data_IF_259406863354
#
_entry.id   IF_259406863354
#
_cell.length_a   1.000
_cell.length_b   1.000
_cell.length_c   1.000
_cell.angle_alpha   90.00
_cell.angle_beta   90.00
_cell.angle_gamma   90.00
#
_symmetry.space_group_name_H-M   'P 1'
#
loop_
_entity.id
_entity.type
_entity.pdbx_description
1 polymer ?
#
# COMPACT_ATOMS: atom_id res chain seq x y z
N UNK A 1 -25.34 21.40 -5.21
CA UNK A 1 -23.95 20.98 -4.27
C UNK A 1 -23.07 19.47 -4.75
N UNK A 2 -22.48 19.47 -5.57
CA UNK A 2 -21.59 17.92 -5.37
C UNK A 2 -20.58 18.29 -4.49
N UNK A 3 -20.54 17.23 -3.65
CA UNK A 3 -19.63 17.13 -2.32
C UNK A 3 -19.08 15.60 -2.47
N UNK A 4 -18.11 15.18 -1.59
CA UNK A 4 -17.84 13.61 -1.48
C UNK A 4 -18.02 13.36 0.52
N UNK A 5 -18.46 12.01 0.08
CA UNK A 5 -18.19 11.49 1.69
C UNK A 5 -17.71 10.04 2.13
N UNK A 6 -16.86 10.44 2.70
CA UNK A 6 -16.22 9.10 3.33
C UNK A 6 -16.96 8.09 4.18
N UNK A 7 -17.07 6.90 3.44
CA UNK A 7 -17.82 5.58 4.04
C UNK A 7 -16.74 4.58 4.10
N UNK A 8 -18.03 3.60 5.37
CA UNK A 8 -17.16 2.33 4.85
C UNK A 8 -18.34 1.53 4.26
N UNK A 9 -17.55 0.20 3.74
CA UNK A 9 -18.42 -0.67 2.56
C UNK A 9 -19.18 -1.18 3.16
N UNK A 10 -19.40 -1.63 4.76
CA UNK A 10 -20.35 -2.24 5.34
C UNK A 10 -21.45 -1.39 5.66
N UNK A 11 -21.74 0.19 5.10
CA UNK A 11 -22.59 0.63 5.65
C UNK A 11 -23.33 1.52 4.33
N UNK A 12 -22.45 0.56 3.15
CA UNK A 12 -23.04 0.85 1.71
C UNK A 12 -23.77 -0.32 1.06
N UNK A 13 -24.82 0.23 0.61
CA UNK A 13 -25.97 -0.90 -0.23
C UNK A 13 -24.85 -0.87 -1.89
N UNK A 14 -24.45 -1.68 -2.09
CA UNK A 14 -23.57 -1.64 -2.90
C UNK A 14 -24.73 -1.69 -4.07
N UNK A 15 -24.99 -0.52 -4.82
CA UNK A 15 -26.47 -1.31 -6.35
C UNK A 15 -25.69 -0.94 -7.31
N UNK A 16 -24.32 -1.24 -7.83
CA UNK A 16 -23.61 -1.43 -8.60
C UNK A 16 -23.44 -0.26 -9.50
N UNK A 17 -23.55 0.92 -8.98
CA UNK A 17 -23.37 2.56 -9.36
C UNK A 17 -21.71 2.70 -9.49
N UNK A 18 -21.69 2.78 -10.62
CA UNK A 18 -20.16 3.82 -10.93
C UNK A 18 -19.03 4.54 -9.98
N UNK A 19 -20.08 5.33 -9.31
CA UNK A 19 -19.48 6.14 -9.25
C UNK A 19 -18.64 6.54 -7.42
N UNK A 20 -17.83 5.17 -7.47
CA UNK A 20 -17.26 5.25 -5.73
C UNK A 20 -15.55 5.23 -6.39
N UNK A 21 -15.05 5.56 -5.61
CA UNK A 21 -13.49 5.52 -5.55
C UNK A 21 -13.21 4.67 -4.20
N UNK A 22 -12.59 3.41 -4.29
CA UNK A 22 -12.06 2.46 -3.62
C UNK A 22 -10.90 3.18 -2.78
N UNK A 23 -10.15 4.02 -1.74
CA UNK A 23 -9.31 4.21 -1.33
C UNK A 23 -8.55 2.81 -0.51
N UNK A 24 -9.40 1.62 -0.18
CA UNK A 24 -8.60 0.71 0.97
C UNK A 24 -7.11 0.55 0.23
N UNK A 25 -6.84 1.17 -0.75
CA UNK A 25 -5.40 0.67 -1.07
C UNK A 25 -4.28 1.93 0.11
N UNK A 26 -5.12 2.57 0.13
CA UNK A 26 -4.44 3.62 1.39
C UNK A 26 -4.19 2.83 2.89
N UNK A 27 -5.36 1.90 3.10
CA UNK A 27 -4.73 1.17 4.72
C UNK A 27 -4.23 0.00 4.10
N UNK A 28 -2.81 0.01 4.16
CA UNK A 28 -1.78 -0.97 4.17
C UNK A 28 -2.01 -2.09 4.96
N UNK A 29 -2.06 -1.47 6.33
CA UNK A 29 -1.38 -1.81 7.56
C UNK A 29 -3.17 -3.01 7.98
N UNK A 30 -4.25 -2.33 7.42
CA UNK A 30 -5.43 -3.34 7.60
C UNK A 30 -5.68 -4.60 6.38
N UNK A 31 -4.78 -4.61 5.41
CA UNK A 31 -4.63 -5.77 4.44
C UNK A 31 -3.88 -7.11 4.81
N UNK A 32 -3.51 -6.53 6.14
CA UNK A 32 -3.55 -8.36 7.42
C UNK A 32 -4.61 -8.85 7.97
N UNK A 33 -5.13 -8.12 8.35
CA UNK A 33 -6.20 -8.18 9.16
C UNK A 33 -7.10 -9.00 8.13
N UNK A 34 -8.25 -10.09 8.95
CA UNK A 34 -8.86 -11.29 7.88
C UNK A 34 -10.04 -10.22 7.91
N UNK A 35 -10.28 -8.88 7.25
CA UNK A 35 -11.29 -8.44 6.89
C UNK A 35 -10.85 -7.17 7.21
N UNK A 36 -10.21 -6.23 6.13
CA UNK A 36 -9.97 -4.93 6.19
C UNK A 36 -10.84 -4.19 5.94
N UNK A 37 -11.57 -3.01 6.41
CA UNK A 37 -12.46 -2.08 6.40
C UNK A 37 -12.46 -1.53 5.51
N UNK A 38 -13.28 -1.70 4.61
CA UNK A 38 -13.14 -1.33 3.10
C UNK A 38 -13.16 0.30 2.89
N UNK A 39 -12.38 1.11 2.55
CA UNK A 39 -12.98 2.83 2.99
C UNK A 39 -13.24 3.35 1.34
N UNK A 40 -14.45 3.54 0.73
CA UNK A 40 -15.03 4.23 0.05
C UNK A 40 -15.12 5.49 0.28
N UNK A 41 -14.41 6.12 -1.22
CA UNK A 41 -15.18 8.04 -1.34
C UNK A 41 -16.41 7.74 -2.32
N UNK A 42 -17.68 8.36 -1.98
CA UNK A 42 -19.01 8.46 -2.75
C UNK A 42 -18.96 10.02 -3.29
N UNK A 43 -19.53 9.70 -4.41
CA UNK A 43 -19.91 11.40 -5.31
C UNK A 43 -21.38 11.39 -4.71
N UNK A 44 -21.55 12.18 -3.73
CA UNK A 44 -22.81 13.11 -3.43
C UNK A 44 -23.03 14.04 -4.02
N UNK A 45 -24.83 14.30 -4.19
CA UNK A 45 -24.76 15.04 -4.87
C UNK A 45 -26.40 15.75 -3.94
N UNK A 46 -26.56 17.34 -3.60
CA UNK A 46 -27.99 17.76 -3.27
C UNK A 46 -28.18 18.86 -3.77
N UNK A 47 -29.34 18.98 -4.13
CA UNK A 47 -30.25 20.25 -5.14
C UNK A 47 -31.09 20.64 -4.56
N UNK A 48 -31.34 22.04 -4.00
CA UNK A 48 -31.94 22.44 -3.39
C UNK A 48 -33.02 23.65 -4.17
N UNK A 49 -34.36 23.29 -4.89
CA UNK A 49 -34.85 24.47 -5.59
C UNK A 49 -36.34 24.85 -4.50
N UNK A 50 -36.51 26.29 -4.40
CA UNK A 50 -37.63 26.58 -4.30
C UNK A 50 -37.87 27.85 -5.05
N UNK A 51 -39.03 27.22 -5.61
CA UNK A 51 -40.51 28.15 -5.86
C UNK A 51 -41.33 29.33 -5.49
N UNK A 52 -40.95 30.36 -5.23
CA UNK A 52 -41.66 31.17 -4.39
C UNK A 52 -42.44 32.09 -5.18
N UNK A 53 -43.90 31.95 -4.73
CA UNK A 53 -45.00 32.31 -5.41
C UNK A 53 -45.12 34.00 -4.57
N UNK A 54 -44.97 33.94 -3.64
CA UNK A 54 -45.11 34.65 -2.46
C UNK A 54 -44.58 34.50 -0.60
N UNK A 55 -45.25 35.35 0.07
CA UNK A 55 -44.15 35.03 1.36
C UNK A 55 -45.00 33.46 2.27
N UNK A 56 -45.84 33.13 1.60
CA UNK A 56 -47.37 32.19 2.37
C UNK A 56 -46.85 30.60 1.43
N UNK A 57 -47.19 31.44 -0.13
CA UNK A 57 -47.50 30.38 -0.88
C UNK A 57 -45.73 30.31 -1.52
N UNK A 58 -45.20 28.97 -1.11
CA UNK A 58 -43.99 28.03 -1.89
C UNK A 58 -44.09 26.47 -2.09
N UNK A 59 -43.16 26.46 -2.92
CA UNK A 59 -43.08 24.72 -3.38
C UNK A 59 -41.32 24.95 -2.90
N UNK A 60 -41.20 23.32 -2.66
CA UNK A 60 -39.50 23.39 -2.34
C UNK A 60 -39.54 22.27 -3.48
N UNK A 61 -38.32 21.69 -4.16
CA UNK A 61 -37.98 20.47 -4.52
C UNK A 61 -36.38 20.00 -3.93
N UNK A 62 -36.08 18.99 -2.86
CA UNK A 62 -35.31 18.51 -2.63
C UNK A 62 -34.58 17.30 -3.47
N UNK A 63 -33.74 17.35 -3.77
CA UNK A 63 -32.98 15.89 -4.62
C UNK A 63 -31.69 15.92 -3.69
N UNK A 64 -31.90 14.87 -3.00
CA UNK A 64 -30.78 14.90 -2.70
C UNK A 64 -30.59 13.21 -2.95
N UNK A 65 -29.27 12.65 -3.35
CA UNK A 65 -28.80 11.78 -3.68
C UNK A 65 -27.56 11.35 -2.18
N UNK A 66 -28.11 11.21 -0.96
CA UNK A 66 -27.68 10.37 0.20
C UNK A 66 -26.78 9.57 -0.28
N UNK A 67 -25.31 9.26 0.20
CA UNK A 67 -24.74 7.95 0.33
C UNK A 67 -25.97 7.08 1.38
N UNK A 68 -26.12 6.05 0.50
CA UNK A 68 -27.23 5.09 1.10
C UNK A 68 -26.21 4.75 2.34
N UNK A 69 -26.91 4.85 3.63
CA UNK A 69 -26.72 4.85 4.86
C UNK A 69 -27.73 3.27 4.93
N UNK A 70 -26.88 2.14 5.07
CA UNK A 70 -27.76 0.84 5.36
C UNK A 70 -27.71 1.10 6.93
N UNK A 71 -28.70 1.43 7.53
CA UNK A 71 -29.70 1.68 8.63
C UNK A 71 -29.37 -0.02 9.40
N UNK A 72 -29.28 -0.34 10.60
CA UNK A 72 -28.36 -1.04 11.34
C UNK A 72 -30.17 -1.98 10.70
N UNK A 73 -30.46 -3.15 10.21
CA UNK A 73 -31.58 -3.99 10.63
C UNK A 73 -31.81 -3.71 12.43
N UNK A 74 -33.15 -2.95 12.44
CA UNK A 74 -33.84 -3.16 13.99
C UNK A 74 -33.56 -4.71 14.15
N UNK A 75 -32.93 -5.28 14.86
CA UNK A 75 -32.49 -6.57 14.96
C UNK A 75 -33.81 -7.04 16.45
N UNK A 76 -34.31 -6.02 17.03
CA UNK A 76 -35.34 -5.89 18.53
C UNK A 76 -36.79 -5.44 18.10
N UNK A 77 -37.45 -5.13 16.56
CA UNK A 77 -38.73 -5.07 16.13
C UNK A 77 -39.49 -6.54 16.20
N UNK A 78 -39.79 -7.55 17.27
CA UNK A 78 -40.35 -8.44 17.55
C UNK A 78 -41.36 -8.25 19.21
N UNK A 79 -41.86 -6.88 18.87
CA UNK A 79 -42.91 -6.63 19.86
C UNK A 79 -44.32 -6.70 19.40
N UNK A 80 -44.93 -7.49 19.37
CA UNK A 80 -46.27 -7.58 19.29
C UNK A 80 -47.10 -6.79 20.22
N UNK A 81 -46.67 -5.25 20.52
CA UNK A 81 -47.42 -4.33 21.76
C UNK A 81 -48.52 -3.44 20.52
N UNK A 82 -49.67 -4.07 20.94
CA UNK A 82 -50.86 -3.29 20.98
C UNK A 82 -50.80 -2.05 22.30
N UNK A 83 -49.72 -1.25 21.78
CA UNK A 83 -49.99 -0.05 22.73
C UNK A 83 -49.93 1.23 22.02
N UNK A 84 -51.32 2.12 21.67
CA UNK A 84 -51.61 3.53 21.08
C UNK A 84 -50.96 4.26 21.54
N UNK A 85 -49.43 4.17 21.72
CA UNK A 85 -48.23 5.13 21.42
C UNK A 85 -48.89 5.83 20.50
N UNK A 86 -49.23 7.58 20.74
CA UNK A 86 -49.04 8.38 19.62
C UNK A 86 -47.97 8.69 19.65
N UNK A 87 -47.66 8.18 18.31
CA UNK A 87 -45.87 7.84 17.22
C UNK A 87 -46.10 9.44 16.81
N UNK A 88 -45.61 10.19 17.86
CA UNK A 88 -44.72 12.03 17.95
C UNK A 88 -43.68 11.61 16.61
N UNK A 89 -44.06 11.34 15.55
CA UNK A 89 -43.65 11.16 14.42
C UNK A 89 -42.11 12.44 14.22
N UNK A 90 -41.30 12.29 15.26
CA UNK A 90 -40.23 13.46 14.69
C UNK A 90 -40.40 14.19 13.15
N UNK A 91 -40.23 15.64 13.24
CA UNK A 91 -40.59 16.38 12.43
C UNK A 91 -39.60 16.71 11.98
N UNK A 92 -38.76 15.54 10.75
CA UNK A 92 -37.47 15.44 10.61
C UNK A 92 -38.12 16.29 9.35
N UNK A 93 -37.32 17.48 9.56
CA UNK A 93 -37.35 18.14 7.85
C UNK A 93 -37.09 17.60 6.69
N UNK A 94 -37.85 17.51 5.76
CA UNK A 94 -37.48 16.70 4.65
C UNK A 94 -36.50 17.70 3.67
N UNK A 95 -36.42 18.87 3.73
CA UNK A 95 -34.76 19.37 3.22
C UNK A 95 -33.86 19.59 4.08
N UNK A 96 -33.86 18.79 5.34
CA UNK A 96 -32.09 18.52 6.28
C UNK A 96 -31.76 17.91 5.75
N UNK A 97 -30.42 17.56 5.63
CA UNK A 97 -30.33 16.07 6.60
C UNK A 97 -30.23 15.79 7.52
N UNK A 98 -30.77 14.15 7.22
CA UNK A 98 -31.01 13.43 9.12
C UNK A 98 -29.69 13.48 9.87
N UNK A 99 -28.53 13.38 9.61
CA UNK A 99 -27.25 13.59 10.35
C UNK A 99 -27.47 14.34 11.02
N UNK A 100 -28.29 14.51 12.21
CA UNK A 100 -27.87 16.06 13.51
C UNK A 100 -28.54 16.20 14.47
N UNK A 101 -27.99 16.77 15.40
CA UNK A 101 -29.34 17.77 16.05
C UNK A 101 -28.42 19.27 15.49
N UNK A 102 -29.63 19.74 14.37
CA UNK A 102 -29.87 20.94 13.71
C UNK A 102 -30.92 21.66 14.59
N UNK A 103 -29.95 22.66 15.40
CA UNK A 103 -31.11 23.71 16.25
C UNK A 103 -31.96 24.34 15.17
N UNK A 104 -32.87 23.99 14.74
CA UNK A 104 -34.33 24.39 14.34
C UNK A 104 -35.32 23.96 15.09
N UNK A 105 -35.30 25.14 15.95
CA UNK A 105 -35.72 25.61 17.17
C UNK A 105 -37.04 25.25 16.66
N UNK A 106 -37.59 24.71 17.61
CA UNK A 106 -39.36 24.09 16.95
C UNK A 106 -40.23 25.28 16.72
N UNK A 107 -39.72 26.40 16.12
CA UNK A 107 -40.73 27.75 16.19
C UNK A 107 -40.82 27.65 14.50
N UNK A 108 -41.42 27.24 13.55
CA UNK A 108 -41.68 27.34 12.41
C UNK A 108 -41.23 28.18 11.86
N UNK A 109 -40.56 28.63 10.79
CA UNK A 109 -39.66 29.96 9.89
C UNK A 109 -40.86 29.67 8.64
N UNK A 110 -41.57 30.73 9.10
CA UNK A 110 -42.72 31.60 7.28
C UNK A 110 -42.03 32.18 6.40
N UNK A 111 -40.94 32.82 6.36
CA UNK A 111 -40.36 33.18 5.54
C UNK A 111 -39.46 31.96 4.60
N UNK A 112 -39.79 31.75 3.71
CA UNK A 112 -38.92 30.87 2.24
C UNK A 112 -37.96 31.30 2.15
N UNK A 113 -37.33 32.34 2.07
CA UNK A 113 -35.98 32.82 1.68
C UNK A 113 -35.17 32.69 3.03
N UNK A 114 -35.29 33.06 4.54
CA UNK A 114 -34.84 32.80 5.60
C UNK A 114 -35.09 31.28 6.00
N UNK A 115 -36.08 30.59 5.49
CA UNK A 115 -35.83 29.00 5.40
C UNK A 115 -34.89 28.18 4.50
N UNK A 116 -34.78 28.48 3.33
CA UNK A 116 -33.54 28.44 2.68
C UNK A 116 -31.74 28.47 2.68
N UNK A 117 -31.95 29.85 3.42
CA UNK A 117 -30.80 30.37 3.79
C UNK A 117 -30.28 29.08 5.33
N UNK A 118 -31.50 28.83 6.07
CA UNK A 118 -31.22 27.98 7.55
C UNK A 118 -30.93 26.59 6.99
N UNK A 119 -31.57 26.35 5.69
CA UNK A 119 -31.26 24.91 4.82
C UNK A 119 -29.62 24.58 4.65
N UNK A 120 -29.53 25.74 4.10
CA UNK A 120 -28.04 25.69 2.80
C UNK A 120 -27.19 25.68 3.69
N UNK A 121 -27.56 26.41 4.80
CA UNK A 121 -26.51 26.64 6.22
C UNK A 121 -26.13 25.03 7.03
N UNK A 122 -27.24 24.35 6.68
CA UNK A 122 -27.19 23.36 7.19
C UNK A 122 -26.42 22.34 6.60
N UNK A 123 -27.04 22.27 5.26
CA UNK A 123 -25.88 21.57 4.51
C UNK A 123 -24.37 22.26 4.53
N UNK A 124 -24.05 23.18 3.90
CA UNK A 124 -22.56 24.09 3.44
C UNK A 124 -21.80 23.62 4.96
N UNK A 125 -22.61 23.13 6.08
CA UNK A 125 -21.72 23.04 7.46
C UNK A 125 -21.45 20.99 7.09
N UNK A 126 -22.51 20.25 6.99
CA UNK A 126 -22.56 19.06 6.73
C UNK A 126 -21.54 18.64 5.60
N UNK A 127 -21.29 19.14 4.93
CA UNK A 127 -20.40 19.46 3.73
C UNK A 127 -19.20 19.07 4.16
N UNK A 128 -18.94 20.81 5.05
CA UNK A 128 -17.72 20.65 5.15
C UNK A 128 -17.30 19.84 6.24
N UNK A 129 -17.53 19.45 7.10
CA UNK A 129 -17.43 18.15 7.96
C UNK A 129 -17.11 16.92 7.53
N UNK A 130 -17.95 16.44 6.41
CA UNK A 130 -17.37 15.18 5.08
C UNK A 130 -15.83 15.55 4.67
N UNK A 131 -15.71 17.11 4.30
CA UNK A 131 -13.98 17.03 3.72
C UNK A 131 -13.19 17.56 4.86
N UNK A 132 -13.84 17.46 6.22
CA UNK A 132 -12.66 17.70 7.36
C UNK A 132 -12.28 16.55 7.44
N UNK A 133 -13.23 15.19 7.54
CA UNK A 133 -13.02 13.58 7.96
C UNK A 133 -12.16 13.62 6.88
N UNK A 134 -12.61 13.46 5.46
CA UNK A 134 -11.84 12.77 4.06
C UNK A 134 -10.57 13.77 4.32
N UNK A 135 -9.91 14.98 4.57
CA UNK A 135 -8.22 15.83 4.84
C UNK A 135 -7.57 15.04 5.40
N UNK A 136 -8.77 15.14 6.81
CA UNK A 136 -7.64 14.54 7.73
C UNK A 136 -7.29 12.89 7.91
N UNK A 137 -8.14 12.14 6.78
CA UNK A 137 -7.62 10.61 7.13
C UNK A 137 -7.04 10.66 5.81
N UNK A 138 -6.52 11.54 4.70
CA UNK A 138 -6.03 11.89 3.74
C UNK A 138 -4.21 12.27 3.94
N UNK A 139 -3.95 13.00 5.31
CA UNK A 139 -3.23 13.45 5.82
C UNK A 139 -2.48 12.13 6.42
N UNK A 140 -3.19 11.71 7.69
CA UNK A 140 -3.02 10.75 8.40
C UNK A 140 -1.94 9.21 7.18
N UNK A 141 -2.77 9.16 6.25
CA UNK A 141 -2.32 8.39 5.67
C UNK A 141 -0.95 8.66 4.66
N UNK A 142 -0.95 9.69 4.07
CA UNK A 142 0.08 10.26 3.60
C UNK A 142 1.54 10.44 4.44
N UNK A 143 1.19 10.72 6.02
CA UNK A 143 2.32 11.16 7.13
C UNK A 143 2.43 9.57 7.66
N UNK A 144 1.77 8.66 7.48
CA UNK A 144 2.26 7.13 7.80
C UNK A 144 3.65 6.54 7.12
N UNK A 145 4.66 6.66 8.19
CA UNK A 145 6.27 6.32 7.97
C UNK A 145 6.08 4.70 7.02
N UNK A 146 6.27 4.42 5.74
CA UNK A 146 6.06 3.44 5.24
C UNK A 146 7.17 2.28 5.59
N UNK A 147 7.67 1.51 6.51
CA UNK A 147 8.71 0.51 6.55
C UNK A 147 8.07 -0.71 5.20
N UNK A 148 8.57 0.25 4.00
CA UNK A 148 8.96 -0.82 3.25
C UNK A 148 9.93 -1.21 3.07
N UNK A 149 10.01 -2.53 2.80
CA UNK A 149 11.62 -3.47 2.49
C UNK A 149 11.73 -2.77 1.18
N UNK A 150 12.13 -1.51 0.89
CA UNK A 150 13.11 -1.54 -0.34
C UNK A 150 14.07 -2.04 -1.53
N UNK A 151 14.00 -3.06 -0.66
CA UNK A 151 15.03 -4.31 -1.27
C UNK A 151 14.51 -4.83 -2.74
N UNK A 152 13.61 -5.36 -2.58
CA UNK A 152 13.00 -6.31 -3.39
C UNK A 152 12.36 -5.58 -4.46
N UNK A 153 11.44 -4.67 -4.51
CA UNK A 153 10.44 -4.17 -5.64
C UNK A 153 9.59 -2.75 -5.27
N UNK A 154 9.89 -1.49 -6.23
CA UNK A 154 9.29 -0.22 -6.01
C UNK A 154 8.56 0.11 -6.47
N UNK A 155 7.97 -0.74 -7.91
CA UNK A 155 6.59 -0.57 -8.51
C UNK A 155 5.58 -0.18 -7.23
N UNK A 156 5.44 -1.18 -6.86
CA UNK A 156 4.05 -1.02 -5.51
C UNK A 156 4.26 0.15 -4.65
N UNK A 157 5.23 0.97 -5.00
CA UNK A 157 5.64 2.39 -3.77
C UNK A 157 4.86 3.41 -5.27
N UNK A 158 5.75 3.44 -6.23
CA UNK A 158 5.36 4.37 -6.87
C UNK A 158 3.76 4.18 -7.47
N UNK A 159 3.16 2.89 -7.69
CA UNK A 159 1.96 3.07 -8.20
C UNK A 159 0.53 3.29 -7.12
N UNK A 160 1.28 3.29 -5.64
CA UNK A 160 0.63 4.00 -4.60
C UNK A 160 0.78 5.11 -4.77
N UNK A 161 1.89 6.03 -4.86
CA UNK A 161 1.88 7.38 -4.63
C UNK A 161 0.85 7.75 -6.00
N UNK A 162 1.16 7.70 -7.04
CA UNK A 162 0.91 8.03 -8.54
C UNK A 162 -1.43 7.61 -7.87
N UNK A 163 -1.92 6.42 -7.34
CA UNK A 163 -2.87 6.75 -6.50
C UNK A 163 -3.61 7.86 -5.79
N UNK A 164 -2.82 7.90 -4.36
CA UNK A 164 -2.36 9.12 -3.57
C UNK A 164 -2.77 10.46 -4.09
N UNK A 165 -1.78 10.55 -5.02
CA UNK A 165 -1.92 11.75 -5.86
C UNK A 165 -3.23 12.11 -7.00
N UNK A 166 -3.64 10.91 -7.26
CA UNK A 166 -4.78 11.17 -8.26
C UNK A 166 -6.45 11.39 -7.24
N UNK A 167 -6.33 10.77 -6.40
CA UNK A 167 -7.13 11.22 -5.08
C UNK A 167 -7.37 12.02 -4.99
N UNK A 168 -6.15 12.91 -4.16
CA UNK A 168 -5.73 14.55 -3.73
C UNK A 168 -6.45 15.44 -4.59
N UNK A 169 -6.19 14.70 -6.29
CA UNK A 169 -6.32 15.76 -7.23
C UNK A 169 -7.86 16.09 -7.57
N UNK A 170 -8.19 14.67 -7.35
CA UNK A 170 -9.91 14.25 -7.38
C UNK A 170 -10.93 15.46 -6.45
N UNK A 171 -10.40 15.20 -4.75
CA UNK A 171 -11.08 15.78 -3.51
C UNK A 171 -10.44 17.41 -4.28
N UNK A 172 -9.43 17.74 -4.55
CA UNK A 172 -9.33 19.41 -4.68
C UNK A 172 -10.20 19.72 -6.07
N UNK A 173 -10.79 18.73 -7.13
CA UNK A 173 -11.02 19.10 -8.25
C UNK A 173 -12.43 19.52 -7.67
N UNK A 174 -13.38 18.46 -7.18
CA UNK A 174 -14.36 18.66 -6.31
C UNK A 174 -14.72 20.30 -5.50
N UNK A 175 -13.75 20.33 -4.39
CA UNK A 175 -13.65 21.61 -3.42
C UNK A 175 -13.60 22.91 -4.42
N UNK A 176 -12.76 23.05 -5.26
CA UNK A 176 -12.59 23.79 -5.81
C UNK A 176 -14.30 24.35 -7.08
N UNK A 177 -14.47 23.17 -7.49
CA UNK A 177 -15.92 23.53 -7.99
C UNK A 177 -17.11 24.39 -6.89
N UNK A 178 -16.46 23.59 -5.57
CA UNK A 178 -17.85 24.01 -4.63
C UNK A 178 -17.49 25.48 -4.26
N UNK A 179 -16.29 25.74 -4.17
CA UNK A 179 -15.97 27.47 -3.80
C UNK A 179 -16.15 27.88 -5.26
N UNK A 180 -15.76 27.75 -6.63
CA UNK A 180 -16.63 28.84 -7.34
C UNK A 180 -17.90 28.72 -7.71
N UNK A 181 -18.55 27.73 -7.42
CA UNK A 181 -20.01 28.26 -7.31
C UNK A 181 -20.75 28.89 -6.15
N UNK A 182 -20.00 28.90 -4.81
CA UNK A 182 -20.00 30.23 -4.09
C UNK A 182 -19.58 31.00 -4.48
N UNK A 183 -18.47 31.29 -5.03
CA UNK A 183 -18.15 32.93 -5.14
C UNK A 183 -18.90 33.36 -6.23
N UNK A 184 -19.48 32.51 -7.59
CA UNK A 184 -20.66 33.15 -8.09
C UNK A 184 -22.00 33.46 -7.39
N UNK A 185 -22.46 32.52 -6.38
CA UNK A 185 -24.00 32.68 -5.93
C UNK A 185 -23.34 34.19 -5.49
N UNK A 186 -22.24 34.35 -4.43
CA UNK A 186 -22.11 35.62 -3.61
C UNK A 186 -21.44 36.59 -4.04
N UNK A 187 -21.42 36.64 -5.54
CA UNK A 187 -21.01 37.40 -6.24
C UNK A 187 -22.15 39.00 -6.05
N UNK A 188 -21.86 40.23 -5.60
CA UNK A 188 -22.12 41.45 -5.68
C UNK A 188 -23.37 41.88 -6.82
N UNK A 189 -23.68 41.79 -7.71
CA UNK A 189 -23.55 42.34 -9.21
C UNK A 189 -25.21 41.29 -9.25
N UNK A 190 -24.51 40.27 -9.82
CA UNK A 190 -25.48 39.03 -10.24
C UNK A 190 -25.66 37.56 -9.92
N UNK A 191 -25.09 38.07 -8.52
CA UNK A 191 -25.30 36.40 -7.97
C UNK A 191 -26.53 36.45 -7.26
N UNK A 192 -26.79 35.13 -6.99
CA UNK A 192 -27.78 34.89 -6.00
C UNK A 192 -28.41 35.38 -4.46
N UNK A 193 -27.23 35.93 -3.89
CA UNK A 193 -27.18 36.64 -2.73
C UNK A 193 -27.69 38.08 -2.96
N UNK A 194 -28.04 38.58 -3.79
CA UNK A 194 -28.76 39.33 -4.09
C UNK A 194 -30.88 39.51 -3.40
N UNK A 195 -31.16 38.37 -3.90
CA UNK A 195 -32.44 38.19 -3.08
C UNK A 195 -32.44 37.80 -1.99
N UNK A 196 -31.31 37.64 -0.93
CA UNK A 196 -31.38 37.74 0.37
C UNK A 196 -31.15 39.58 0.90
N UNK A 197 -30.14 40.59 -0.32
CA UNK A 197 -30.42 41.68 0.56
C UNK A 197 -31.78 42.78 1.33
N UNK A 198 -32.79 42.41 1.17
CA UNK A 198 -34.21 42.96 1.76
C UNK A 198 -34.11 41.66 3.06
N UNK A 199 -33.52 41.45 3.38
CA UNK A 199 -33.68 40.53 4.90
C UNK A 199 -33.16 41.08 5.73
N UNK A 200 -33.90 41.67 6.99
CA UNK A 200 -33.44 42.61 7.88
C UNK A 200 -33.18 41.38 9.36
N UNK A 201 -33.93 40.14 8.92
CA UNK A 201 -33.91 39.14 10.27
C UNK A 201 -32.46 39.06 10.60
N UNK A 202 -32.65 38.88 12.66
CA UNK A 202 -30.92 38.30 12.93
C UNK A 202 -31.45 36.63 12.66
N UNK A 203 -31.97 36.05 12.34
CA UNK A 203 -31.60 34.57 11.88
C UNK A 203 -31.32 34.22 10.81
N UNK A 204 -31.64 35.19 9.56
CA UNK A 204 -31.22 35.23 8.12
C UNK A 204 -29.78 35.94 8.34
N UNK A 205 -29.45 36.55 8.83
CA UNK A 205 -27.89 36.96 9.05
C UNK A 205 -26.86 35.94 9.59
N UNK A 206 -27.72 35.55 10.65
CA UNK A 206 -26.68 34.32 11.28
C UNK A 206 -26.49 32.86 10.07
N UNK A 207 -27.74 32.66 9.40
CA UNK A 207 -27.33 31.79 8.37
C UNK A 207 -26.82 31.97 7.43
N UNK A 208 -26.19 33.09 6.82
CA UNK A 208 -25.38 33.62 6.37
C UNK A 208 -24.14 33.93 6.87
N UNK A 209 -23.68 33.98 8.03
CA UNK A 209 -22.15 34.05 8.51
C UNK A 209 -22.29 32.72 8.76
N UNK A 210 -23.00 31.77 9.38
CA UNK A 210 -22.64 30.14 9.26
C UNK A 210 -22.42 29.42 7.52
N UNK A 211 -23.06 29.96 6.75
CA UNK A 211 -22.69 29.57 5.24
C UNK A 211 -21.38 30.22 4.99
N UNK A 212 -20.95 31.63 5.05
CA UNK A 212 -20.13 32.12 5.18
C UNK A 212 -18.88 31.43 5.66
N UNK A 213 -18.62 31.40 6.90
CA UNK A 213 -18.02 30.34 7.69
C UNK A 213 -17.70 29.08 7.03
N UNK A 214 -18.28 28.08 6.62
CA UNK A 214 -18.44 27.20 6.04
C UNK A 214 -17.33 27.17 4.77
N UNK A 215 -17.82 28.30 3.51
CA UNK A 215 -16.93 28.11 2.77
C UNK A 215 -15.74 28.59 2.96
N UNK A 216 -15.34 29.81 4.25
CA UNK A 216 -14.25 29.97 4.43
C UNK A 216 -13.01 28.83 5.03
N UNK A 217 -13.86 28.31 5.44
CA UNK A 217 -13.51 26.11 5.80
C UNK A 217 -12.94 25.43 5.25
N UNK A 218 -13.55 25.57 4.07
CA UNK A 218 -13.83 24.49 2.90
C UNK A 218 -12.54 25.33 2.02
N UNK A 219 -12.06 26.47 2.01
CA UNK A 219 -11.20 27.10 1.06
C UNK A 219 -9.80 26.66 2.08
N UNK A 220 -9.84 26.39 3.70
CA UNK A 220 -8.79 26.46 4.51
C UNK A 220 -8.29 24.72 4.06
N UNK A 221 -9.23 24.21 3.89
CA UNK A 221 -9.16 22.40 3.50
C UNK A 221 -8.31 22.67 1.94
N UNK A 222 -9.12 23.08 1.17
CA UNK A 222 -8.84 22.97 -0.11
C UNK A 222 -6.95 23.94 -0.22
N UNK A 223 -6.24 24.51 0.72
CA UNK A 223 -4.99 25.22 0.69
C UNK A 223 -4.36 24.09 1.26
N UNK A 224 -4.74 23.33 2.67
CA UNK A 224 -4.30 22.21 3.23
C UNK A 224 -4.06 20.45 2.28
N UNK A 225 -5.32 20.69 1.45
CA UNK A 225 -4.64 19.52 0.36
C UNK A 225 -3.74 19.90 -0.94
N UNK A 226 -3.76 21.20 -1.04
CA UNK A 226 -2.80 21.69 -2.12
C UNK A 226 -1.22 21.30 -1.27
N UNK A 227 -1.19 21.94 -0.39
CA UNK A 227 0.21 21.47 0.46
C UNK A 227 0.42 20.12 0.77
N UNK A 228 -0.90 19.37 0.63
CA UNK A 228 -0.47 17.58 1.31
C UNK A 228 0.12 16.96 -0.22
N UNK A 229 -1.16 17.67 -1.51
CA UNK A 229 -0.39 17.61 -2.71
C UNK A 229 1.28 17.55 -2.96
N UNK A 230 1.32 18.92 -2.67
CA UNK A 230 2.99 18.98 -2.62
C UNK A 230 4.03 18.46 -2.04
N UNK A 231 3.76 18.01 -0.72
CA UNK A 231 4.68 17.74 0.04
C UNK A 231 4.84 15.49 -1.02
N UNK A 232 3.37 15.42 -1.01
CA UNK A 232 3.27 14.20 -2.02
C UNK A 232 4.39 14.34 -3.32
N UNK A 233 4.22 14.85 -3.69
CA UNK A 233 5.05 15.07 -5.05
C UNK A 233 6.74 15.16 -4.70
N UNK A 234 7.06 16.48 -3.66
CA UNK A 234 8.53 16.32 -3.12
C UNK A 234 9.27 14.79 -2.55
N UNK A 235 8.24 14.31 -1.98
CA UNK A 235 8.28 12.90 -1.30
C UNK A 235 8.97 12.07 -2.78
N UNK A 236 8.03 12.21 -3.46
CA UNK A 236 8.08 11.54 -4.78
C UNK A 236 9.70 11.75 -5.52
N UNK A 237 9.75 13.08 -5.93
CA UNK A 237 11.30 13.04 -6.22
C UNK A 237 12.25 12.78 -5.64
N UNK A 238 12.36 12.93 -4.55
CA UNK A 238 13.09 12.38 -3.65
C UNK A 238 13.67 10.96 -3.60
N UNK A 239 12.39 10.62 -3.70
CA UNK A 239 12.34 8.36 -3.93
C UNK A 239 13.07 8.71 -5.02
N UNK A 240 12.41 9.15 -6.68
CA UNK A 240 13.08 9.16 -7.58
C UNK A 240 14.78 9.28 -7.68
N UNK A 241 14.96 10.32 -7.08
CA UNK A 241 16.32 10.48 -6.87
C UNK A 241 17.17 9.18 -5.77
N UNK A 242 17.02 8.79 -5.10
CA UNK A 242 17.23 7.97 -4.60
C UNK A 242 17.26 6.60 -5.58
N UNK A 243 16.33 6.41 -6.03
CA UNK A 243 16.00 5.21 -6.83
C UNK A 243 17.57 5.13 -7.89
N UNK A 244 17.34 6.79 -9.17
CA UNK A 244 18.55 6.96 -9.79
C UNK A 244 19.63 6.29 -9.07
N UNK A 245 20.03 6.42 -7.67
CA UNK A 245 21.38 6.20 -6.85
C UNK A 245 21.54 4.95 -7.12
N UNK A 246 20.74 4.42 -7.00
CA UNK A 246 20.76 3.08 -6.19
C UNK A 246 20.54 2.45 -7.75
N UNK A 247 20.20 2.82 -8.63
CA UNK A 247 20.20 1.73 -10.24
C UNK A 247 21.90 2.25 -10.63
N UNK A 248 22.61 3.24 -10.71
CA UNK A 248 23.40 3.66 -10.89
C UNK A 248 24.49 2.67 -10.08
N UNK A 249 24.33 2.78 -8.69
CA UNK A 249 25.55 1.80 -8.21
C UNK A 249 25.16 0.14 -8.25
N UNK A 250 23.75 -0.26 -8.56
CA UNK A 250 23.69 -1.17 -9.05
C UNK A 250 24.44 -1.43 -10.70
N UNK A 251 24.09 -0.90 -12.25
CA UNK A 251 25.38 -0.53 -12.87
C UNK A 251 26.69 -0.49 -12.31
N UNK A 252 27.40 -0.08 -11.80
CA UNK A 252 28.97 -0.15 -11.37
C UNK A 252 28.55 -1.43 -11.06
N UNK A 253 28.21 -1.94 -9.86
CA UNK A 253 28.02 -3.68 -9.13
C UNK A 253 28.59 -4.35 -11.35
N UNK A 254 27.16 -4.20 -12.00
CA UNK A 254 27.00 -5.20 -12.58
C UNK A 254 28.19 -5.21 -13.72
N UNK A 255 28.68 -3.76 -14.26
CA UNK A 255 29.90 -3.56 -14.77
C UNK A 255 31.14 -4.70 -14.35
N UNK A 256 31.19 -3.99 -12.65
CA UNK A 256 32.25 -4.71 -12.40
C UNK A 256 32.44 -6.69 -12.43
N UNK A 257 31.42 -7.06 -12.05
CA UNK A 257 31.23 -8.42 -12.63
C UNK A 257 31.06 -8.90 -13.63
N UNK A 258 30.40 -8.34 -14.83
CA UNK A 258 30.78 -8.32 -16.02
C UNK A 258 32.48 -8.08 -16.33
N UNK A 259 32.86 -7.39 -16.10
CA UNK A 259 34.52 -7.03 -16.10
C UNK A 259 35.18 -8.57 -15.29
N UNK A 260 34.72 -8.46 -14.39
CA UNK A 260 35.33 -10.44 -13.42
C UNK A 260 34.77 -11.35 -14.47
N UNK A 261 33.59 -11.83 -15.05
CA UNK A 261 33.15 -12.91 -15.56
C UNK A 261 33.77 -12.47 -17.01
N UNK A 262 34.36 -11.63 -17.81
CA UNK A 262 35.19 -11.36 -18.97
C UNK A 262 36.51 -12.07 -18.70
N UNK A 263 37.31 -11.46 -17.67
CA UNK A 263 38.20 -11.78 -17.42
C UNK A 263 38.82 -13.45 -17.10
N UNK A 264 37.59 -13.58 -16.33
CA UNK A 264 37.58 -15.44 -16.03
C UNK A 264 37.50 -16.26 -17.20
N UNK A 265 36.41 -16.14 -18.37
CA UNK A 265 36.38 -16.26 -19.22
C UNK A 265 37.35 -16.43 -20.12
N UNK A 266 38.10 -15.09 -20.58
CA UNK A 266 39.66 -15.01 -21.10
C UNK A 266 40.80 -16.39 -20.16
N UNK A 267 40.47 -16.66 -18.73
CA UNK A 267 41.18 -17.10 -18.25
C UNK A 267 40.60 -18.93 -18.29
N UNK A 268 39.66 -19.42 -18.89
CA UNK A 268 38.94 -20.60 -18.81
C UNK A 268 39.24 -20.78 -20.52
N UNK A 269 39.44 -19.78 -21.44
CA UNK A 269 39.86 -20.04 -23.14
C UNK A 269 40.84 -20.19 -22.83
N UNK A 270 41.96 -19.48 -22.18
CA UNK A 270 43.28 -19.85 -22.27
C UNK A 270 43.98 -21.70 -21.67
N UNK A 271 43.17 -21.83 -20.65
CA UNK A 271 42.87 -23.35 -20.14
C UNK A 271 42.44 -24.23 -21.10
N UNK A 272 41.67 -24.26 -21.89
CA UNK A 272 41.01 -24.86 -22.82
C UNK A 272 41.75 -25.19 -24.03
N UNK A 273 43.10 -24.27 -24.38
CA UNK A 273 43.82 -23.83 -25.30
C UNK A 273 44.59 -24.97 -25.27
N UNK A 274 45.07 -25.06 -23.52
CA UNK A 274 46.17 -25.82 -22.99
C UNK A 274 45.66 -27.25 -22.83
N UNK A 275 44.90 -27.21 -22.48
CA UNK A 275 44.15 -28.95 -22.21
C UNK A 275 43.86 -29.13 -23.63
N UNK A 276 43.63 -28.66 -24.85
CA UNK A 276 43.72 -28.93 -26.46
C UNK A 276 45.13 -29.60 -26.83
N UNK A 277 45.90 -28.28 -26.53
CA UNK A 277 48.08 -29.30 -26.76
C UNK A 277 47.92 -29.90 -26.17
N UNK A 278 47.54 -30.41 -24.86
CA UNK A 278 47.76 -31.62 -23.90
C UNK A 278 47.44 -32.76 -24.21
N UNK A 279 45.96 -32.47 -25.05
CA UNK A 279 45.30 -33.38 -25.71
C UNK A 279 45.44 -34.03 -26.82
N UNK A 280 46.45 -33.15 -28.01
CA UNK A 280 46.98 -33.50 -29.04
C UNK A 280 48.28 -34.22 -28.45
N UNK A 281 49.02 -33.96 -27.79
CA UNK A 281 49.99 -34.25 -27.86
C UNK A 281 49.97 -35.90 -26.66
N UNK A 282 48.95 -36.09 -25.80
CA UNK A 282 48.86 -37.32 -25.47
C UNK A 282 47.98 -38.13 -26.45
N UNK A 283 47.58 -37.77 -27.21
CA UNK A 283 47.10 -38.57 -29.07
C UNK A 283 48.46 -39.27 -29.66
N UNK A 284 49.30 -37.97 -29.58
CA UNK A 284 50.64 -38.35 -30.49
C UNK A 284 51.00 -39.80 -29.41
N UNK A 285 51.51 -39.50 -28.77
CA UNK A 285 51.88 -40.47 -27.53
C UNK A 285 50.96 -41.55 -27.38
N UNK A 286 49.65 -41.47 -27.60
CA UNK A 286 48.89 -42.78 -27.92
C UNK A 286 49.24 -43.63 -29.38
N UNK A 287 49.24 -43.07 -29.98
CA UNK A 287 49.43 -43.44 -31.52
C UNK A 287 50.76 -44.41 -31.18
N UNK A 288 51.64 -43.61 -30.83
CA UNK A 288 53.69 -44.25 -30.36
C UNK A 288 53.51 -45.13 -29.49
N UNK A 289 52.31 -45.58 -28.81
CA UNK A 289 52.38 -46.86 -27.93
C UNK A 289 51.62 -47.82 -28.46
N UNK A 290 50.51 -47.76 -29.37
CA UNK A 290 49.98 -47.95 -30.05
C UNK A 290 50.72 -48.85 -31.21
N UNK A 291 51.74 -48.22 -32.03
CA UNK A 291 52.83 -48.77 -32.55
C UNK A 291 53.67 -49.70 -31.75
N UNK A 292 53.62 -49.31 -30.47
CA UNK A 292 54.78 -49.91 -29.29
C UNK A 292 54.58 -51.74 -29.45
N UNK A 293 53.13 -51.76 -29.01
CA UNK A 293 52.20 -52.54 -28.89
C UNK A 293 51.68 -53.25 -30.31
N UNK A 294 52.21 -52.77 -31.19
CA UNK A 294 51.62 -53.34 -32.69
C UNK A 294 53.36 -53.71 -33.07
N UNK A 295 54.34 -53.55 -32.69
CA UNK A 295 55.50 -54.12 -32.93
C UNK A 295 55.80 -54.89 -31.67
N UNK A 296 56.30 -56.21 -32.34
CA UNK A 296 56.09 -58.01 -31.75
C UNK A 296 57.20 -57.77 -30.56
N UNK A 297 57.14 -57.66 -29.19
CA UNK A 297 58.25 -57.91 -28.48
C UNK A 297 57.30 -58.78 -27.42
N UNK A 298 57.26 -59.97 -26.94
CA UNK A 298 56.77 -60.89 -26.15
C UNK A 298 57.72 -60.58 -24.94
N UNK A 299 56.69 -59.17 -24.48
CA UNK A 299 57.04 -59.07 -22.93
C UNK A 299 56.95 -60.28 -22.02
N UNK A 300 55.51 -60.82 -22.27
CA UNK A 300 54.90 -61.95 -21.96
C UNK A 300 54.86 -63.38 -22.40
N UNK A 301 55.66 -64.05 -22.16
CA UNK A 301 56.09 -65.65 -22.70
C UNK A 301 54.81 -66.44 -22.40
N UNK A 302 53.63 -65.83 -22.74
CA UNK A 302 52.24 -66.24 -22.27
C UNK A 302 51.59 -66.87 -24.04
N UNK A 303 51.47 -67.98 -24.31
CA UNK A 303 50.72 -68.48 -25.45
C UNK A 303 49.50 -67.39 -25.21
N UNK A 304 49.00 -66.38 -26.46
CA UNK A 304 47.95 -65.60 -26.64
C UNK A 304 46.90 -67.05 -27.08
N UNK A 305 46.39 -67.35 -26.38
CA UNK A 305 45.30 -68.40 -26.59
C UNK A 305 44.06 -67.73 -25.84
N UNK A 306 43.06 -67.74 -26.48
CA UNK A 306 41.80 -67.14 -25.80
C UNK A 306 41.07 -67.14 -24.93
N UNK A 307 41.45 -68.51 -24.30
CA UNK A 307 41.26 -68.73 -22.83
C UNK A 307 42.55 -67.87 -21.99
N UNK A 308 43.66 -67.35 -22.39
CA UNK A 308 44.45 -66.96 -21.24
C UNK A 308 44.11 -65.66 -20.77
N UNK A 309 43.19 -65.32 -22.30
CA UNK A 309 42.87 -63.69 -22.48
C UNK A 309 41.48 -63.54 -21.49
N UNK A 310 40.59 -64.26 -21.63
CA UNK A 310 39.68 -64.90 -20.68
C UNK A 310 39.77 -64.93 -19.33
N UNK A 311 41.28 -65.03 -18.75
CA UNK A 311 41.44 -65.52 -17.39
C UNK A 311 41.77 -64.44 -16.92
N UNK A 312 42.63 -63.42 -18.04
CA UNK A 312 42.70 -62.48 -17.69
C UNK A 312 42.06 -61.16 -17.40
N UNK A 313 40.92 -61.25 -18.00
CA UNK A 313 39.93 -60.33 -18.10
C UNK A 313 39.09 -60.46 -16.22
N UNK A 314 38.97 -62.35 -16.11
CA UNK A 314 38.59 -62.74 -14.91
C UNK A 314 39.30 -61.96 -13.22
N UNK A 315 40.80 -62.34 -13.56
CA UNK A 315 41.56 -61.97 -12.85
C UNK A 315 41.46 -60.64 -13.10
N UNK A 316 41.22 -59.54 -13.59
CA UNK A 316 41.47 -58.24 -13.52
C UNK A 316 39.98 -57.81 -13.05
N UNK A 317 38.78 -58.40 -12.96
CA UNK A 317 37.41 -58.05 -12.86
C UNK A 317 37.36 -58.35 -11.12
N UNK A 318 38.01 -59.36 -10.58
CA UNK A 318 38.26 -59.75 -9.33
C UNK A 318 39.12 -58.37 -8.72
N UNK A 319 39.93 -58.93 -9.03
CA UNK A 319 41.39 -57.93 -8.55
C UNK A 319 40.70 -56.25 -8.48
N UNK A 320 39.98 -55.48 -9.42
CA UNK A 320 38.66 -54.19 -9.63
C UNK A 320 37.89 -54.64 -8.84
N UNK A 321 37.31 -55.48 -8.33
CA UNK A 321 36.24 -55.72 -7.16
C UNK A 321 36.52 -55.58 -5.85
N UNK A 322 38.11 -56.44 -5.69
CA UNK A 322 38.73 -56.19 -4.52
C UNK A 322 39.41 -54.96 -3.98
N UNK A 323 39.46 -53.84 -5.44
CA UNK A 323 40.24 -52.91 -4.87
C UNK A 323 38.72 -51.60 -4.57
N UNK A 324 37.79 -51.90 -5.28
CA UNK A 324 36.18 -50.99 -5.22
C UNK A 324 36.20 -51.22 -3.81
N UNK A 325 36.05 -52.46 -3.17
CA UNK A 325 36.00 -52.66 -1.83
C UNK A 325 36.60 -52.18 -0.65
N UNK A 326 37.91 -52.37 -1.40
CA UNK A 326 39.11 -51.78 -0.32
C UNK A 326 38.36 -50.35 -0.74
N UNK A 327 38.57 -49.53 -1.40
CA UNK A 327 37.95 -47.96 -1.35
C UNK A 327 36.88 -47.64 -0.81
N UNK A 328 35.67 -48.26 -0.65
CA UNK A 328 34.79 -48.22 0.30
C UNK A 328 34.42 -47.82 1.62
N UNK A 329 35.53 -47.93 2.41
CA UNK A 329 35.94 -47.58 3.87
C UNK A 329 36.32 -46.73 3.57
N UNK A 330 37.04 -46.00 3.02
CA UNK A 330 37.68 -44.46 2.58
C UNK A 330 36.82 -43.64 2.56
N UNK A 331 35.64 -44.07 1.60
CA UNK A 331 34.88 -43.29 1.38
C UNK A 331 33.42 -43.42 2.80
N UNK A 332 33.27 -43.93 3.63
CA UNK A 332 32.58 -43.84 4.38
C UNK A 332 32.96 -43.41 5.90
N UNK A 333 34.73 -43.14 5.86
CA UNK A 333 35.68 -42.37 6.40
C UNK A 333 35.57 -41.10 6.39
N UNK A 334 35.49 -40.72 5.35
CA UNK A 334 35.14 -39.19 4.50
C UNK A 334 33.93 -38.73 4.88
N UNK A 335 32.76 -39.35 4.60
CA UNK A 335 31.63 -38.96 5.21
C UNK A 335 31.06 -39.35 6.59
N UNK A 336 31.65 -39.91 7.46
CA UNK A 336 31.73 -39.92 9.12
C UNK A 336 32.68 -38.55 9.52
N UNK A 337 33.83 -38.33 8.88
CA UNK A 337 34.25 -37.40 9.22
C UNK A 337 33.77 -35.69 9.10
N UNK A 338 33.16 -35.66 8.03
CA UNK A 338 32.01 -34.46 7.34
C UNK A 338 31.30 -34.53 8.33
N UNK A 339 30.50 -35.24 8.28
CA UNK A 339 29.16 -35.14 9.50
C UNK A 339 29.60 -34.76 11.40
N UNK A 340 31.10 -35.32 11.33
CA UNK A 340 31.44 -35.09 12.81
C UNK A 340 31.95 -33.18 12.98
N UNK A 341 32.25 -32.97 11.46
CA UNK A 341 32.62 -31.51 11.33
C UNK A 341 31.76 -30.69 11.69
N UNK A 342 30.33 -31.13 11.07
CA UNK A 342 29.43 -30.20 10.54
C UNK A 342 28.60 -30.04 12.26
N UNK A 343 28.60 -31.13 12.98
CA UNK A 343 28.47 -31.01 14.33
C UNK A 343 29.00 -29.76 15.01
N UNK A 344 30.45 -30.30 15.07
CA UNK A 344 31.57 -29.32 15.86
C UNK A 344 31.13 -27.73 15.45
N UNK A 345 30.74 -27.78 14.11
CA UNK A 345 30.08 -25.72 13.70
C UNK A 345 29.04 -25.43 14.25
N UNK A 346 27.66 -26.51 14.83
CA UNK A 346 27.06 -26.17 14.93
C UNK A 346 26.79 -25.82 16.41
N UNK A 347 27.63 -26.52 17.54
CA UNK A 347 27.62 -26.38 18.84
C UNK A 347 28.50 -25.21 18.87
N UNK A 348 29.31 -24.62 18.23
CA UNK A 348 30.64 -23.74 18.29
C UNK A 348 29.44 -22.41 18.35
N UNK A 349 28.36 -22.16 17.42
CA UNK A 349 27.47 -21.27 17.19
C UNK A 349 26.39 -21.36 17.99
N UNK A 350 26.11 -22.30 18.78
CA UNK A 350 25.07 -21.96 20.41
C UNK A 350 25.52 -21.46 21.34
N UNK A 351 27.07 -21.46 21.77
CA UNK A 351 27.42 -20.32 22.97
C UNK A 351 27.88 -19.24 22.53
N UNK A 352 28.37 -19.16 20.94
CA UNK A 352 28.28 -17.50 20.80
C UNK A 352 27.09 -16.79 20.91
N UNK A 353 25.98 -17.26 21.18
CA UNK A 353 24.78 -16.37 21.39
C UNK A 353 24.26 -16.20 22.82
N UNK A 354 24.86 -17.07 24.27
CA UNK A 354 24.84 -16.98 24.72
C UNK A 354 25.32 -15.72 25.93
N UNK A 355 26.55 -15.25 24.95
CA UNK A 355 27.71 -14.76 25.98
C UNK A 355 27.09 -13.11 25.53
N UNK A 356 26.24 -12.70 24.99
CA UNK A 356 25.82 -10.99 24.71
C UNK A 356 24.68 -10.40 25.37
N UNK A 357 24.01 -11.19 26.72
CA UNK A 357 22.93 -11.22 27.01
C UNK A 357 23.09 -10.33 28.24
N UNK A 358 24.49 -9.94 28.92
CA UNK A 358 24.07 -10.12 30.31
C UNK A 358 24.83 -8.77 30.63
N UNK A 359 25.03 -7.99 29.71
CA UNK A 359 25.91 -6.47 30.03
C UNK A 359 24.48 -5.14 29.52
N UNK A 360 23.61 -5.28 30.64
CA UNK A 360 22.38 -4.46 30.57
C UNK A 360 22.87 -3.95 32.20
N UNK A 361 23.57 -3.32 32.76
CA UNK A 361 23.45 -2.78 34.22
C UNK A 361 22.69 -1.87 33.78
N UNK A 362 21.74 -1.26 35.19
CA UNK A 362 20.84 -0.36 35.44
C UNK A 362 21.50 0.96 35.66
N UNK A 363 21.03 2.18 35.27
CA UNK A 363 21.63 3.76 35.66
C UNK A 363 19.89 3.79 35.76
N UNK A 364 19.71 3.96 37.35
CA UNK A 364 18.42 4.48 37.74
C UNK A 364 19.27 5.94 38.35
N UNK A 365 19.02 6.98 37.63
CA UNK A 365 19.12 7.94 37.89
C UNK A 365 18.43 8.94 38.34
N UNK A 366 18.26 8.77 39.97
CA UNK A 366 17.09 9.48 40.66
C UNK A 366 17.71 11.43 40.46
N UNK A 367 16.92 11.96 39.96
CA UNK A 367 17.23 13.30 39.89
C UNK A 367 15.69 13.94 40.78
N UNK A 368 16.14 14.33 42.03
CA UNK A 368 15.49 15.34 43.19
C UNK A 368 15.56 17.15 42.54
N UNK A 369 14.59 17.51 42.00
CA UNK A 369 14.98 19.14 42.34
C UNK A 369 13.29 19.58 43.34
N UNK A 370 14.16 19.68 44.63
CA UNK A 370 14.29 20.84 45.11
C UNK A 370 13.37 21.79 45.15
N UNK A 371 12.15 22.32 46.52
CA UNK A 371 11.86 23.71 46.54
C UNK A 371 12.20 24.60 46.85
N UNK A 372 11.00 25.69 46.60
CA UNK A 372 11.68 27.57 47.30
C UNK A 372 12.48 28.33 46.31
N UNK A 373 11.86 29.44 45.72
CA UNK A 373 11.05 30.63 46.23
C UNK A 373 9.93 30.92 45.14
#
# INVERSE_FOLDING_TARGET
MPYLALRKESEVRLDGSEDWKDITFLDRASANQNTPERLLIYVAHVSIVLCIWDHKTWTGYNFSRPCPVVEPPDEDSNSDTDTDDDDEVPREDIFAPDSGDHDMNDAPIWDPRMYFLHVVAIWANLIVQEYTGLVRKLEKLVNKPKEVDYRNDITPLVEHANLILEVLRSVRDFTSKAKDEWKMFSADNDGGMRHFKGLKDRKAKVALGKIRESFSKLARLDRDLERLKARCKESFEILGLSLSVQNNKLGERTYTETLRAANLNRATTGIAQRSEKAAVQTQSISQTNIEYFGGERDIFMFERTPKTFAYSVLVLMVVLRIFICALNPVAQVKSYMAARTARLWRNGAIHHRTAEVDDSIGLDGNVEAVSDV
#
